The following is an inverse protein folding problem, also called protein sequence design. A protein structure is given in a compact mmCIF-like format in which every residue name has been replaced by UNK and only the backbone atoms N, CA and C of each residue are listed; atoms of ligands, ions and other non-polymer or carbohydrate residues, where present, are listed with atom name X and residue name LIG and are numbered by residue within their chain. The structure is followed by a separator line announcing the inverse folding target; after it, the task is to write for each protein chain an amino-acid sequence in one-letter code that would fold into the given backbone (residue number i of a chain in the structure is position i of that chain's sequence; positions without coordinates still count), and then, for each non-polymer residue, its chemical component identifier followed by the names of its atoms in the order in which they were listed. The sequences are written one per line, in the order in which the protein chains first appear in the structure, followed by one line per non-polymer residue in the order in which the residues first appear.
data_IF_681027404617
#
_entry.id   IF_681027404617
#
_cell.length_a   1.000
_cell.length_b   1.000
_cell.length_c   1.000
_cell.angle_alpha   90.00
_cell.angle_beta   90.00
_cell.angle_gamma   90.00
#
_symmetry.space_group_name_H-M   'P 1'
#
loop_
_entity.id
_entity.type
_entity.pdbx_description
1 polymer ?
#
# COMPACT_ATOMS: atom_id res chain seq x y z
N UNK A 1 1.71 26.76 34.50
CA UNK A 1 1.08 25.85 34.38
C UNK A 1 1.76 25.73 32.64
N UNK A 2 3.01 24.54 32.41
CA UNK A 2 3.39 25.04 31.20
C UNK A 2 2.82 25.02 29.48
N UNK A 3 2.88 25.66 29.08
CA UNK A 3 2.05 25.65 27.62
C UNK A 3 2.03 24.53 26.98
N UNK A 4 1.29 23.21 26.82
CA UNK A 4 1.63 21.98 26.01
C UNK A 4 0.66 23.01 24.90
N UNK A 5 1.88 22.39 23.99
CA UNK A 5 1.12 22.38 22.38
C UNK A 5 1.10 21.36 21.46
N UNK A 6 0.21 20.77 21.62
CA UNK A 6 0.16 19.30 21.33
C UNK A 6 0.02 19.03 19.97
N UNK A 7 1.08 18.93 18.81
CA UNK A 7 1.43 18.73 17.73
C UNK A 7 1.13 17.28 16.95
N UNK A 8 1.10 15.99 18.12
CA UNK A 8 1.34 15.09 17.30
C UNK A 8 0.18 14.10 17.65
N UNK A 9 -0.64 13.61 16.88
CA UNK A 9 -1.59 12.83 16.84
C UNK A 9 -1.27 11.65 17.12
N UNK A 10 -1.88 11.09 18.29
CA UNK A 10 -2.16 9.50 18.60
C UNK A 10 -3.62 8.81 17.29
N UNK A 11 -2.55 8.15 16.47
CA UNK A 11 -2.92 7.62 15.20
C UNK A 11 -2.51 6.05 14.81
N UNK A 12 -3.38 5.20 14.23
CA UNK A 12 -2.95 3.79 13.71
C UNK A 12 -2.66 3.95 12.32
N UNK A 13 -1.10 3.90 11.96
CA UNK A 13 -0.30 4.62 10.80
C UNK A 13 -1.20 3.27 9.65
N UNK A 14 -1.24 2.17 9.91
CA UNK A 14 -2.11 1.00 8.95
C UNK A 14 -2.80 1.28 7.89
N UNK A 15 -2.99 1.95 7.01
CA UNK A 15 -3.68 1.88 5.55
C UNK A 15 -5.00 0.53 5.52
N UNK A 16 -6.65 1.53 5.66
CA UNK A 16 -7.18 0.42 4.82
C UNK A 16 -7.65 0.32 3.56
N UNK A 17 -8.00 -0.71 3.05
CA UNK A 17 -8.59 -0.86 1.77
C UNK A 17 -10.15 -0.89 1.73
N UNK A 18 -10.99 0.59 1.44
CA UNK A 18 -12.04 1.16 1.41
C UNK A 18 -12.71 0.59 -0.03
N UNK A 19 -13.96 0.50 -0.46
CA UNK A 19 -15.00 0.54 -1.66
C UNK A 19 -14.51 2.33 -2.18
N UNK A 20 -14.56 2.45 -3.05
CA UNK A 20 -14.64 3.68 -3.79
C UNK A 20 -15.50 4.43 -3.88
N UNK A 21 -16.82 4.41 -3.77
CA UNK A 21 -17.87 4.76 -3.67
C UNK A 21 -19.37 4.37 -2.38
N UNK A 22 -17.98 3.87 -1.36
CA UNK A 22 -18.89 3.58 -0.11
C UNK A 22 -17.64 3.63 1.00
N UNK A 23 -17.68 4.27 1.96
CA UNK A 23 -17.25 3.77 3.29
C UNK A 23 -16.99 2.42 3.99
N UNK A 24 -16.86 1.88 3.22
CA UNK A 24 -16.73 -0.04 3.95
C UNK A 24 -15.61 -0.34 3.23
N UNK A 25 -15.31 -1.56 3.85
CA UNK A 25 -14.25 -2.15 3.86
C UNK A 25 -13.97 -3.10 2.51
N UNK A 26 -13.30 -2.80 1.36
CA UNK A 26 -13.18 -3.76 0.22
C UNK A 26 -13.14 -5.05 0.61
N UNK A 27 -13.73 -6.31 1.61
CA UNK A 27 -13.83 -7.57 1.55
C UNK A 27 -13.87 -8.05 0.60
N UNK A 28 -13.06 -8.65 0.54
CA UNK A 28 -12.23 -9.93 -0.60
C UNK A 28 -11.86 -9.60 -1.75
N UNK A 29 -11.25 -8.03 -1.65
CA UNK A 29 -10.88 -7.20 -2.54
C UNK A 29 -9.38 -7.70 -3.05
N UNK A 30 -9.17 -7.21 -4.11
CA UNK A 30 -7.93 -7.92 -4.49
C UNK A 30 -7.23 -6.94 -5.01
N UNK A 31 -5.55 -6.82 -4.22
CA UNK A 31 -4.66 -5.53 -4.72
C UNK A 31 -3.71 -6.70 -6.05
N UNK A 32 -3.54 -5.45 -6.49
CA UNK A 32 -2.30 -6.03 -7.63
C UNK A 32 -1.02 -5.17 -7.74
N UNK A 33 0.00 -4.96 -7.75
CA UNK A 33 1.50 -4.49 -7.89
C UNK A 33 1.93 -4.64 -9.25
N UNK A 34 2.60 -3.84 -9.65
CA UNK A 34 3.78 -3.93 -10.89
C UNK A 34 4.47 -2.25 -10.59
N UNK A 35 5.26 -2.90 -12.22
CA UNK A 35 6.20 -1.40 -12.62
C UNK A 35 5.44 -0.52 -12.66
N UNK A 36 5.80 0.87 -12.55
CA UNK A 36 5.56 2.16 -12.70
C UNK A 36 4.72 2.58 -13.49
N UNK A 37 3.84 3.27 -13.81
CA UNK A 37 3.39 3.83 -15.17
C UNK A 37 2.54 2.42 -16.33
N UNK A 38 2.59 1.39 -15.61
CA UNK A 38 1.80 -0.31 -16.23
C UNK A 38 0.84 -0.68 -15.77
N UNK A 39 -0.10 -1.21 -16.32
CA UNK A 39 -1.18 -2.21 -15.80
C UNK A 39 -1.03 -3.44 -14.80
N UNK A 40 -0.97 -3.30 -13.75
CA UNK A 40 -0.38 -4.59 -12.79
C UNK A 40 -1.23 -5.92 -12.87
N UNK A 41 -2.22 -5.66 -13.52
CA UNK A 41 -3.24 -6.96 -13.74
C UNK A 41 -2.88 -7.83 -14.60
N UNK A 42 -2.02 -7.20 -15.81
CA UNK A 42 -1.50 -8.39 -16.79
C UNK A 42 0.11 -8.72 -16.17
N UNK A 43 0.17 -10.17 -15.91
CA UNK A 43 1.08 -10.64 -14.60
C UNK A 43 2.24 -10.20 -15.47
N UNK A 44 2.96 -9.58 -16.71
CA UNK A 44 3.71 -9.75 -17.26
C UNK A 44 4.54 -8.67 -16.71
N UNK A 45 3.58 -7.50 -16.26
CA UNK A 45 4.19 -6.33 -15.40
C UNK A 45 4.35 -6.26 -14.31
N UNK A 46 3.73 -7.51 -13.17
CA UNK A 46 3.77 -7.46 -11.96
C UNK A 46 5.44 -7.20 -11.53
N UNK A 47 5.58 -7.18 -10.71
CA UNK A 47 6.66 -7.21 -9.47
C UNK A 47 6.79 -7.92 -8.51
N UNK A 48 7.74 -8.71 -7.90
CA UNK A 48 7.90 -9.26 -6.61
C UNK A 48 7.57 -8.15 -5.04
N UNK A 49 6.51 -8.91 -4.42
CA UNK A 49 5.91 -8.50 -3.02
C UNK A 49 6.53 -9.69 -2.30
N UNK A 50 6.93 -9.05 -1.08
CA UNK A 50 7.34 -9.45 -0.03
C UNK A 50 6.94 -9.34 0.94
N UNK A 51 6.11 -10.45 2.08
CA UNK A 51 5.74 -10.45 3.17
C UNK A 51 7.17 -10.11 4.52
N UNK A 52 6.86 -8.67 5.01
CA UNK A 52 7.81 -8.37 6.42
C UNK A 52 7.31 -8.96 7.22
N UNK A 53 8.43 -9.52 8.44
CA UNK A 53 7.90 -10.18 9.31
C UNK A 53 8.26 -9.45 10.78
N UNK A 54 7.92 -9.66 11.66
CA UNK A 54 7.96 -8.80 12.74
C UNK A 54 9.50 -8.87 12.90
N UNK A 55 10.05 -10.40 12.78
CA UNK A 55 11.58 -10.32 12.81
C UNK A 55 12.60 -9.34 11.72
N UNK A 56 11.69 -8.43 10.35
CA UNK A 56 12.51 -8.50 9.88
C UNK A 56 13.22 -9.15 8.66
N UNK A 57 12.58 -10.40 8.53
CA UNK A 57 12.97 -11.45 7.29
C UNK A 57 11.68 -11.06 6.28
N UNK A 58 11.90 -11.36 5.47
CA UNK A 58 11.20 -11.03 3.94
C UNK A 58 11.00 -12.77 3.27
N UNK A 59 9.66 -12.93 3.21
CA UNK A 59 8.79 -13.73 2.50
C UNK A 59 8.25 -13.73 1.20
N UNK A 60 9.27 -14.07 -0.06
CA UNK A 60 8.30 -13.54 -1.17
C UNK A 60 6.39 -14.51 -1.65
N UNK A 61 5.82 -13.54 -1.97
CA UNK A 61 4.09 -13.69 -1.81
C UNK A 61 4.03 -13.92 -3.39
N UNK A 62 2.40 -15.03 -3.52
CA UNK A 62 2.18 -14.52 -5.13
C UNK A 62 0.95 -13.81 -5.11
N UNK A 63 0.97 -12.57 -6.40
CA UNK A 63 -0.70 -12.00 -6.29
C UNK A 63 -1.61 -12.64 -7.29
N UNK A 64 -2.78 -12.02 -6.85
CA UNK A 64 -3.11 -10.97 -6.44
C UNK A 64 -3.39 -10.97 -4.30
N UNK A 65 -3.00 -9.80 -3.80
CA UNK A 65 -2.91 -9.85 -2.19
C UNK A 65 -4.31 -9.90 -2.23
N UNK A 66 -4.96 -10.39 -1.29
CA UNK A 66 -6.40 -10.65 -0.80
C UNK A 66 -6.54 -9.46 0.74
N UNK A 67 -7.93 -8.85 0.70
CA UNK A 67 -8.38 -8.19 1.28
C UNK A 67 -9.32 -8.80 2.45
N UNK A 68 -8.83 -8.80 3.77
CA UNK A 68 -10.05 -9.33 4.80
C UNK A 68 -11.39 -8.55 4.89
N UNK A 69 -12.48 -8.69 5.78
CA UNK A 69 -13.87 -8.44 5.65
C UNK A 69 -13.20 -7.18 6.75
N UNK A 70 -12.09 -6.85 7.33
CA UNK A 70 -11.68 -6.10 7.99
C UNK A 70 -10.86 -4.50 7.07
N UNK A 71 -10.80 -4.51 6.03
CA UNK A 71 -9.94 -4.22 5.24
C UNK A 71 -8.37 -3.63 5.16
N UNK A 72 -8.08 -4.75 5.76
CA UNK A 72 -6.45 -5.41 5.87
C UNK A 72 -6.17 -6.09 4.53
N UNK A 73 -5.10 -6.22 4.09
CA UNK A 73 -4.42 -6.85 3.22
C UNK A 73 -3.79 -8.74 4.02
N UNK A 74 -4.00 -9.41 3.89
CA UNK A 74 -3.38 -10.55 4.63
C UNK A 74 -3.45 -11.60 3.62
N UNK A 75 -2.42 -12.67 4.56
CA UNK A 75 -1.52 -13.82 3.78
C UNK A 75 -1.74 -15.07 4.87
N UNK A 76 -2.47 -16.04 4.06
CA UNK A 76 -3.58 -17.28 5.31
C UNK A 76 -4.09 -17.39 6.24
N UNK A 77 -4.75 -15.56 5.66
CA UNK A 77 -6.18 -15.72 6.84
C UNK A 77 -5.31 -14.70 8.17
N UNK A 78 -4.08 -14.17 8.24
CA UNK A 78 -3.48 -13.55 8.70
C UNK A 78 -2.96 -11.59 8.48
N UNK A 79 -3.18 -10.78 8.80
CA UNK A 79 -2.96 -9.54 8.80
C UNK A 79 -1.64 -9.74 8.63
N UNK A 80 -0.56 -9.19 7.62
CA UNK A 80 0.63 -9.09 7.11
C UNK A 80 1.15 -7.80 6.53
N UNK A 81 2.22 -7.42 6.62
CA UNK A 81 2.60 -6.10 6.10
C UNK A 81 3.54 -6.54 4.72
N UNK A 82 2.76 -6.39 3.64
CA UNK A 82 3.50 -6.23 2.51
C UNK A 82 4.27 -5.20 1.61
N UNK A 83 5.40 -5.39 1.49
CA UNK A 83 7.14 -4.52 0.91
C UNK A 83 7.15 -4.88 -0.28
N UNK A 84 7.62 -3.54 -1.20
CA UNK A 84 8.15 -4.36 -2.26
C UNK A 84 9.74 -3.28 -2.57
N UNK A 85 10.98 -3.73 -3.33
CA UNK A 85 12.02 -3.26 -3.26
C UNK A 85 12.11 -1.79 -3.72
N UNK A 86 11.11 -1.44 -5.30
CA UNK A 86 11.03 -0.54 -5.46
C UNK A 86 9.89 0.38 -5.48
N UNK A 87 9.75 1.66 -6.23
CA UNK A 87 8.22 2.00 -6.34
C UNK A 87 7.33 1.42 -7.49
N UNK A 88 6.22 1.31 -7.49
CA UNK A 88 5.20 0.60 -7.88
C UNK A 88 4.08 1.22 -8.48
N UNK A 89 3.39 1.18 -9.56
CA UNK A 89 2.05 0.71 -9.65
C UNK A 89 0.96 0.00 -8.75
N UNK A 90 -0.37 0.44 -8.42
CA UNK A 90 -1.26 -0.47 -7.86
C UNK A 90 -2.52 -0.18 -8.59
N UNK A 91 -3.30 -1.66 -8.63
CA UNK A 91 -4.88 -1.50 -8.64
C UNK A 91 -5.19 -1.88 -7.88
N UNK A 92 -6.18 -1.58 -7.41
CA UNK A 92 -7.40 -2.42 -6.39
C UNK A 92 -8.75 -2.76 -6.89
N UNK A 93 -8.87 -3.75 -6.80
CA UNK A 93 -10.73 -4.25 -7.33
C UNK A 93 -11.20 -4.69 -6.27
N UNK A 94 -12.37 -4.91 -6.51
CA UNK A 94 -13.04 -5.61 -5.51
C UNK A 94 -13.64 -7.25 -5.78
N UNK A 95 -14.41 -7.89 -4.77
CA UNK A 95 -14.63 -9.11 -4.56
C UNK A 95 -15.43 -9.57 -5.90
N UNK A 96 -16.57 -8.63 -6.81
CA UNK A 96 -16.61 -9.08 -7.93
C UNK A 96 -16.16 -8.34 -9.08
N UNK A 97 -14.66 -7.96 -9.25
CA UNK A 97 -13.83 -7.65 -10.35
C UNK A 97 -14.01 -6.59 -10.52
N UNK A 98 -15.00 -5.13 -9.79
CA UNK A 98 -14.91 -3.93 -10.57
C UNK A 98 -13.54 -3.01 -9.60
N UNK A 99 -12.99 -2.38 -10.48
CA UNK A 99 -12.20 -1.48 -10.45
C UNK A 99 -12.11 -0.64 -9.77
N UNK A 100 -11.54 -0.25 -7.95
CA UNK A 100 -12.17 0.88 -6.90
C UNK A 100 -11.02 1.76 -6.96
N UNK A 101 -9.32 1.71 -7.25
CA UNK A 101 -8.60 2.26 -7.02
C UNK A 101 -7.66 1.66 -7.79
N UNK A 102 -6.85 2.80 -9.04
CA UNK A 102 -5.58 2.75 -9.40
C UNK A 102 -4.46 3.98 -9.30
N UNK A 103 -3.41 3.78 -8.96
CA UNK A 103 -2.56 4.72 -9.10
C UNK A 103 -1.16 4.22 -9.75
N UNK A 104 -1.12 4.63 -10.83
CA UNK A 104 0.28 4.73 -11.76
C UNK A 104 1.50 4.64 -10.83
N UNK A 105 1.89 5.31 -9.95
CA UNK A 105 3.28 5.64 -9.16
C UNK A 105 2.93 5.76 -7.90
N UNK A 106 3.23 4.55 -7.06
CA UNK A 106 2.62 5.06 -5.36
C UNK A 106 3.53 5.90 -4.40
N UNK A 107 4.91 6.04 -5.34
CA UNK A 107 5.71 7.36 -4.49
C UNK A 107 4.84 8.55 -4.92
N UNK A 108 4.35 9.56 -6.03
CA UNK A 108 4.08 10.30 -6.13
C UNK A 108 2.87 10.54 -4.70
N UNK A 109 2.60 9.85 -4.11
CA UNK A 109 1.81 9.92 -2.70
C UNK A 109 2.40 9.66 -1.49
N UNK A 110 3.57 9.55 -1.55
CA UNK A 110 4.32 9.06 -0.03
C UNK A 110 4.32 10.67 0.24
N UNK A 111 3.58 10.87 1.36
CA UNK A 111 4.25 12.05 2.35
C UNK A 111 5.92 12.89 2.66
N UNK A 112 6.47 11.57 2.29
CA UNK A 112 8.42 11.34 2.93
C UNK A 112 9.25 12.18 1.47
N UNK A 113 8.15 12.49 0.36
CA UNK A 113 8.63 13.17 -0.37
C UNK A 113 9.79 14.45 -0.89
N UNK A 114 9.13 15.29 0.21
CA UNK A 114 10.02 16.81 0.76
C UNK A 114 11.34 15.95 0.87
N UNK A 115 11.39 15.06 2.10
CA UNK A 115 12.38 14.68 2.67
C UNK A 115 13.32 14.12 1.54
N UNK A 116 13.05 13.35 0.60
CA UNK A 116 13.83 13.04 -0.69
C UNK A 116 14.44 14.32 -1.35
N UNK A 117 13.51 14.92 -1.59
CA UNK A 117 13.65 15.91 -3.05
C UNK A 117 15.12 17.41 -1.81
N UNK A 118 15.24 17.56 -0.46
CA UNK A 118 15.48 17.98 0.03
C UNK A 118 17.02 17.23 0.47
N UNK A 119 17.03 15.78 0.14
CA UNK A 119 18.18 15.26 -0.31
C UNK A 119 19.21 15.17 -1.09
N UNK A 120 18.51 15.77 -1.82
CA UNK A 120 18.99 15.69 -3.08
C UNK A 120 20.14 16.99 -3.34
N UNK A 121 21.40 17.09 -4.37
CA UNK A 121 22.18 18.28 -4.54
C UNK A 121 21.86 19.82 -4.41
N UNK A 122 20.65 19.84 -5.42
CA UNK A 122 19.75 20.87 -5.27
C UNK A 122 19.25 21.48 -4.11
N UNK A 123 19.01 20.49 -3.37
CA UNK A 123 18.27 20.87 -2.22
C UNK A 123 18.22 21.72 -0.97
N UNK A 124 19.39 22.76 -1.33
CA UNK A 124 20.21 23.74 -0.67
C UNK A 124 19.53 25.01 -0.13
#
# INVERSE_FOLDING_TARGET
MPDIVPNIVVSQPAQLFTLARSFKANANGKIYIGEIDTDPVNPENQIPVYIENEDGTHVPVSQPLIINAAGYPVYNGQIAKFVTVEGYSMAVYDAYGSQQFYFPNILKYDPDQLRQELSTPDGS
#
